data_IF_798602920704
#
_entry.id   IF_798602920704
#
_cell.length_a   1.000
_cell.length_b   1.000
_cell.length_c   1.000
_cell.angle_alpha   90.00
_cell.angle_beta   90.00
_cell.angle_gamma   90.00
#
_symmetry.space_group_name_H-M   'P 1'
#
loop_
_entity.id
_entity.type
_entity.pdbx_description
1 polymer ?
#
# COMPACT_ATOMS: atom_id res chain seq x y z
N UNK A 1 -3.71 3.57 6.66
CA UNK A 1 -4.83 3.94 6.95
C UNK A 1 -6.20 3.81 6.51
N UNK A 2 -7.07 3.27 7.29
CA UNK A 2 -8.54 2.95 7.07
C UNK A 2 -9.61 4.33 6.45
N UNK A 3 -9.24 5.56 6.70
CA UNK A 3 -10.13 6.42 6.19
C UNK A 3 -9.46 7.71 5.34
N UNK A 4 -10.40 7.91 4.19
CA UNK A 4 -9.49 9.10 3.13
C UNK A 4 -9.74 10.82 4.23
N UNK A 5 -10.59 10.66 4.99
CA UNK A 5 -11.11 11.67 5.51
C UNK A 5 -10.86 12.28 7.50
N UNK A 6 -9.76 10.86 7.67
CA UNK A 6 -9.57 11.03 9.17
C UNK A 6 -8.72 12.61 9.35
N UNK A 7 -8.39 12.66 11.27
CA UNK A 7 -7.42 13.99 11.40
C UNK A 7 -5.87 13.38 10.45
N UNK A 8 -5.36 14.39 11.11
CA UNK A 8 -3.58 14.05 10.38
C UNK A 8 -3.09 14.16 11.87
N UNK A 9 -1.99 13.87 11.86
CA UNK A 9 -0.40 14.09 13.18
C UNK A 9 0.65 13.85 12.26
N UNK A 10 1.88 15.09 12.68
CA UNK A 10 3.03 14.93 12.37
C UNK A 10 3.68 13.93 13.69
N UNK A 11 3.17 13.76 14.89
CA UNK A 11 3.83 12.34 15.65
C UNK A 11 4.34 11.20 14.99
N UNK A 12 5.59 11.25 14.68
CA UNK A 12 5.72 9.94 13.90
C UNK A 12 5.59 8.61 14.82
N UNK A 13 4.84 7.08 14.70
CA UNK A 13 4.94 6.03 15.46
C UNK A 13 6.41 5.68 16.25
N UNK A 14 6.31 5.08 16.94
CA UNK A 14 7.94 4.57 17.40
C UNK A 14 7.58 3.19 17.20
N UNK A 15 6.79 2.75 16.89
CA UNK A 15 6.35 0.75 16.47
C UNK A 15 6.10 1.03 14.76
N UNK A 16 5.93 -0.51 14.21
CA UNK A 16 5.34 -0.71 13.08
C UNK A 16 4.18 -1.20 13.88
N UNK A 17 3.19 -1.09 14.90
CA UNK A 17 2.24 -1.18 15.88
C UNK A 17 1.63 0.34 16.03
N UNK A 18 1.55 0.89 15.28
CA UNK A 18 1.20 2.71 15.47
C UNK A 18 0.06 2.69 16.52
N UNK A 19 0.08 2.92 17.73
CA UNK A 19 -1.23 3.55 18.94
C UNK A 19 -2.17 4.80 18.27
N UNK A 20 -2.40 4.93 17.14
CA UNK A 20 -3.35 5.82 16.78
C UNK A 20 -4.11 5.74 15.78
N UNK A 21 -5.18 5.86 15.48
CA UNK A 21 -6.08 5.67 14.14
C UNK A 21 -5.91 6.81 13.25
N UNK A 22 -4.88 8.23 13.58
CA UNK A 22 -4.37 9.21 12.66
C UNK A 22 -4.01 8.79 11.53
N UNK A 23 -3.78 9.77 10.41
CA UNK A 23 -2.92 9.54 9.68
C UNK A 23 -1.35 10.37 9.95
N UNK A 24 -0.72 9.70 9.74
CA UNK A 24 1.08 10.11 9.70
C UNK A 24 1.41 11.08 8.80
N UNK A 25 1.27 12.20 8.74
CA UNK A 25 1.95 12.88 8.36
C UNK A 25 3.80 13.38 8.05
N UNK A 26 4.42 13.27 7.26
CA UNK A 26 5.91 13.09 7.40
C UNK A 26 6.64 13.77 6.35
N UNK A 27 7.05 15.04 6.54
CA UNK A 27 7.62 15.79 5.60
C UNK A 27 9.69 15.53 5.07
N UNK A 28 10.20 14.77 5.92
CA UNK A 28 11.14 14.46 6.11
C UNK A 28 11.86 13.45 5.19
N UNK A 29 12.53 13.61 4.05
CA UNK A 29 12.96 12.92 3.47
C UNK A 29 14.11 11.82 3.32
N UNK A 30 14.51 10.53 3.48
CA UNK A 30 13.26 9.63 3.25
C UNK A 30 12.12 9.59 3.70
N UNK A 31 10.48 9.67 3.64
CA UNK A 31 9.29 10.23 4.87
C UNK A 31 8.88 8.58 5.26
N UNK A 32 8.67 8.45 6.23
CA UNK A 32 8.21 7.57 7.10
C UNK A 32 7.10 7.74 7.91
N UNK A 33 6.14 6.95 8.69
CA UNK A 33 5.24 7.03 9.46
C UNK A 33 5.93 6.56 10.83
N UNK A 34 7.17 5.82 10.97
CA UNK A 34 7.65 5.98 12.13
C UNK A 34 8.73 6.46 11.99
N UNK A 35 9.05 6.52 13.18
CA UNK A 35 10.57 7.19 13.26
C UNK A 35 11.94 6.44 12.88
N UNK A 36 12.65 7.32 12.91
CA UNK A 36 14.25 6.72 12.24
C UNK A 36 14.88 5.59 13.20
N UNK A 37 15.34 4.69 12.04
CA UNK A 37 15.83 3.15 12.50
C UNK A 37 14.86 2.44 13.24
N UNK A 38 13.40 2.71 13.07
CA UNK A 38 12.66 1.22 13.94
C UNK A 38 12.87 0.44 12.57
N UNK A 39 12.81 0.87 11.59
CA UNK A 39 12.25 -0.38 9.91
C UNK A 39 13.20 0.54 8.86
N UNK A 40 14.46 0.84 9.02
CA UNK A 40 15.14 1.38 7.93
C UNK A 40 15.20 0.49 6.63
N UNK A 41 14.99 -1.14 6.79
CA UNK A 41 15.02 -1.46 6.07
C UNK A 41 13.44 -2.23 5.12
N UNK A 42 12.48 -1.90 6.10
CA UNK A 42 11.33 -2.75 5.57
C UNK A 42 11.23 -4.07 6.01
N UNK A 43 12.04 -4.67 6.99
CA UNK A 43 11.96 -5.65 7.41
C UNK A 43 10.84 -6.00 8.09
N UNK A 44 10.97 -5.46 9.06
CA UNK A 44 9.78 -5.54 10.13
C UNK A 44 8.14 -6.13 9.59
N UNK A 45 7.87 -4.87 8.65
CA UNK A 45 6.43 -4.49 7.66
C UNK A 45 6.58 -5.80 7.11
N UNK A 46 7.54 -6.38 6.14
CA UNK A 46 7.03 -7.67 5.50
C UNK A 46 6.51 -8.62 6.94
N UNK A 47 7.03 -8.82 8.07
CA UNK A 47 6.44 -9.77 9.11
C UNK A 47 5.09 -9.72 9.29
N UNK A 48 4.90 -8.05 9.28
CA UNK A 48 4.26 -7.15 10.58
C UNK A 48 2.90 -7.74 9.79
N UNK A 49 2.71 -7.55 8.27
CA UNK A 49 1.56 -7.78 6.64
C UNK A 49 1.58 -9.10 6.86
N UNK A 50 2.19 -9.94 7.19
CA UNK A 50 1.81 -11.44 7.11
C UNK A 50 1.02 -12.23 7.74
N UNK A 51 0.15 -13.14 7.23
CA UNK A 51 -1.06 -14.11 8.30
C UNK A 51 -0.54 -13.90 9.52
N UNK A 52 -0.69 -13.37 10.50
CA UNK A 52 -0.75 -13.45 12.20
C UNK A 52 0.38 -12.69 12.26
N UNK A 53 1.13 -11.85 11.63
CA UNK A 53 1.88 -10.82 11.79
C UNK A 53 1.19 -10.10 12.97
N UNK A 54 2.12 -9.39 13.72
CA UNK A 54 2.11 -8.47 14.72
C UNK A 54 1.37 -7.32 14.63
N UNK A 55 1.21 -6.63 12.90
CA UNK A 55 0.40 -5.88 12.78
C UNK A 55 -0.68 -6.15 11.27
N UNK A 56 -0.78 -7.41 11.84
CA UNK A 56 -1.88 -8.06 10.15
C UNK A 56 -3.00 -7.07 10.15
N UNK A 57 -3.51 -6.80 9.17
CA UNK A 57 -4.58 -5.57 8.69
C UNK A 57 -5.43 -6.74 7.56
N UNK A 58 -5.11 -7.91 7.45
CA UNK A 58 -6.03 -8.47 6.60
C UNK A 58 -6.58 -9.64 8.22
N UNK A 59 -8.25 -10.57 7.01
CA UNK A 59 -8.60 -11.08 8.22
C UNK A 59 -7.56 -12.56 8.27
N UNK A 60 -7.64 -13.53 9.69
CA UNK A 60 -7.06 -14.44 8.85
C UNK A 60 -6.98 -15.54 8.16
N UNK A 61 -6.06 -16.40 7.35
CA UNK A 61 -5.46 -16.85 6.45
C UNK A 61 -5.78 -16.15 5.41
N UNK A 62 -5.48 -15.03 5.55
CA UNK A 62 -4.74 -13.56 4.71
C UNK A 62 -3.53 -12.86 4.60
N UNK A 63 -2.95 -12.37 3.82
CA UNK A 63 -2.07 -11.37 3.77
C UNK A 63 -2.16 -9.87 3.31
N UNK A 64 -1.10 -9.37 2.86
CA UNK A 64 -0.92 -7.98 2.72
C UNK A 64 -0.28 -8.85 1.09
N UNK A 65 -0.26 -8.58 -0.38
CA UNK A 65 0.44 -9.44 -1.30
C UNK A 65 1.37 -8.88 -1.52
N UNK A 66 2.73 -9.36 -1.87
CA UNK A 66 4.18 -9.35 -2.01
C UNK A 66 3.81 -8.78 -3.76
N UNK A 67 5.33 -8.36 -4.43
CA UNK A 67 5.20 -7.72 -5.60
C UNK A 67 5.09 -8.83 -6.76
N UNK A 68 5.51 -10.12 -6.46
CA UNK A 68 5.14 -11.38 -7.01
C UNK A 68 4.12 -11.83 -7.17
N UNK A 69 2.88 -11.78 -6.09
CA UNK A 69 1.86 -12.37 -6.03
C UNK A 69 0.76 -11.03 -6.54
N UNK A 70 1.26 -9.80 -6.51
CA UNK A 70 0.51 -8.58 -7.22
C UNK A 70 0.40 -9.21 -8.30
N UNK A 71 1.61 -9.34 -8.87
CA UNK A 71 2.03 -9.32 -10.65
C UNK A 71 1.42 -10.82 -11.48
N UNK A 72 1.43 -11.63 -10.65
CA UNK A 72 0.97 -12.90 -10.97
C UNK A 72 -1.05 -12.93 -10.92
N UNK A 73 -1.09 -12.40 -10.00
CA UNK A 73 -2.56 -12.25 -9.64
C UNK A 73 -3.29 -10.63 -11.41
N UNK A 74 -2.41 -9.74 -11.38
CA UNK A 74 -2.54 -8.41 -11.98
C UNK A 74 -1.64 -8.71 -13.55
N UNK A 75 -0.61 -8.02 -13.80
CA UNK A 75 -0.10 -8.23 -15.04
C UNK A 75 0.84 -8.98 -16.12
N UNK A 76 0.33 -9.98 -14.82
CA UNK A 76 0.49 -11.42 -15.59
C UNK A 76 -0.10 -12.35 -15.08
N UNK A 77 -1.63 -12.11 -14.69
CA UNK A 77 -2.87 -13.17 -14.52
C UNK A 77 -3.08 -13.80 -16.03
N UNK A 78 -2.93 -15.09 -16.24
CA UNK A 78 -3.53 -16.17 -16.76
C UNK A 78 -5.21 -15.63 -16.83
N UNK A 79 -5.83 -15.22 -16.35
CA UNK A 79 -7.18 -14.31 -16.90
C UNK A 79 -7.44 -13.33 -17.54
N UNK A 80 -7.60 -11.78 -16.81
CA UNK A 80 -7.12 -10.68 -17.66
C UNK A 80 -6.09 -10.18 -17.51
N UNK A 81 -5.09 -10.36 -17.85
CA UNK A 81 -3.70 -9.19 -17.88
C UNK A 81 -3.96 -7.70 -17.77
N UNK A 82 -3.96 -7.24 -16.43
CA UNK A 82 -4.22 -5.66 -15.85
C UNK A 82 -3.04 -4.59 -16.67
N UNK A 83 -3.72 -4.53 -17.70
CA UNK A 83 -2.62 -3.48 -18.64
C UNK A 83 -3.25 -1.47 -18.59
N UNK A 84 -4.41 -1.56 -17.68
CA UNK A 84 -4.44 -0.09 -16.93
C UNK A 84 -6.28 -0.45 -16.40
N UNK A 85 -6.55 0.99 -16.04
CA UNK A 85 -7.89 0.95 -14.86
C UNK A 85 -9.18 0.30 -15.22
N UNK A 86 -9.29 -0.06 -16.61
CA UNK A 86 -10.73 -0.42 -17.62
C UNK A 86 -10.35 -1.96 -17.21
N UNK A 87 -9.31 -2.86 -17.58
CA UNK A 87 -9.08 -3.90 -17.36
C UNK A 87 -8.75 -4.60 -15.88
N UNK A 88 -8.44 -3.73 -15.37
CA UNK A 88 -8.05 -3.50 -13.73
C UNK A 88 -9.88 -4.06 -13.26
N UNK A 89 -10.36 -2.92 -13.92
CA UNK A 89 -11.95 -3.09 -12.98
C UNK A 89 -13.10 -4.11 -13.49
N UNK A 90 -12.82 -4.68 -15.17
CA UNK A 90 -12.92 -6.07 -15.28
C UNK A 90 -12.99 -7.48 -15.24
N UNK A 91 -11.43 -7.45 -14.35
CA UNK A 91 -10.44 -8.37 -14.36
C UNK A 91 -11.55 -9.37 -12.94
N UNK A 92 -11.33 -10.45 -12.77
CA UNK A 92 -12.08 -11.05 -11.46
C UNK A 92 -11.58 -9.72 -10.13
N UNK A 93 -10.93 -9.37 -10.24
CA UNK A 93 -9.86 -8.70 -8.69
C UNK A 93 -10.92 -7.22 -8.42
N UNK A 94 -12.19 -6.94 -9.59
CA UNK A 94 -12.55 -5.78 -9.80
C UNK A 94 -12.06 -4.38 -8.82
N UNK A 95 -10.71 -4.19 -9.34
CA UNK A 95 -9.96 -3.27 -9.10
C UNK A 95 -10.12 -2.27 -8.94
N UNK A 96 -11.06 -0.75 -8.00
CA UNK A 96 -11.66 0.26 -8.28
C UNK A 96 -10.22 1.69 -7.79
N UNK A 97 -10.84 2.27 -9.23
CA UNK A 97 -9.84 3.39 -9.08
C UNK A 97 -9.72 4.43 -7.84
N UNK A 98 -9.34 3.70 -7.08
CA UNK A 98 -9.85 4.09 -5.54
C UNK A 98 -8.56 5.68 -4.80
N UNK A 99 -7.86 6.36 -5.86
CA UNK A 99 -7.08 7.15 -5.50
C UNK A 99 -6.10 6.96 -4.41
N UNK A 100 -5.37 7.96 -3.63
CA UNK A 100 -4.28 7.68 -2.74
C UNK A 100 -4.86 9.34 -1.62
N UNK A 101 -4.47 8.67 -0.51
CA UNK A 101 -4.18 9.81 0.61
C UNK A 101 -2.65 9.97 0.52
N UNK A 102 -2.33 11.62 0.39
CA UNK A 102 -1.17 12.30 -0.15
C UNK A 102 -0.56 12.16 1.24
N UNK A 103 1.08 12.24 1.42
CA UNK A 103 2.42 12.34 2.91
C UNK A 103 1.35 13.38 3.28
N UNK A 104 0.58 14.82 2.43
CA UNK A 104 0.54 15.79 3.57
C UNK A 104 -0.85 16.28 3.88
N UNK A 105 -1.90 14.65 3.75
CA UNK A 105 -2.94 14.37 4.13
C UNK A 105 -4.41 14.69 3.57
N UNK A 106 -4.14 14.77 2.21
CA UNK A 106 -5.41 15.04 1.47
C UNK A 106 -5.49 14.43 0.64
N UNK A 107 -6.74 13.85 -0.07
CA UNK A 107 -7.11 12.81 -0.71
C UNK A 107 -7.03 12.88 -2.14
N UNK A 108 -6.65 12.01 -3.20
CA UNK A 108 -6.68 12.64 -4.45
C UNK A 108 -6.48 11.34 -5.88
N UNK A 109 -7.20 11.94 -6.73
CA UNK A 109 -6.30 10.51 -7.61
C UNK A 109 -7.96 9.66 -7.90
N UNK A 110 -9.30 9.74 -7.50
CA UNK A 110 -10.45 8.77 -7.11
C UNK A 110 -10.63 8.93 -8.52
N UNK A 111 -10.98 7.92 -9.76
CA UNK A 111 -11.45 7.99 -10.72
C UNK A 111 -10.47 7.69 -11.65
N UNK A 112 -9.10 7.95 -11.52
CA UNK A 112 -7.51 8.28 -12.33
C UNK A 112 -6.91 7.02 -12.09
N UNK A 113 -6.92 6.53 -10.77
CA UNK A 113 -5.83 5.67 -10.66
C UNK A 113 -5.81 4.56 -9.69
N UNK A 114 -5.46 3.31 -9.91
CA UNK A 114 -5.53 2.04 -8.66
C UNK A 114 -4.39 1.94 -8.52
N UNK A 115 -3.94 2.27 -6.98
CA UNK A 115 -2.77 2.05 -6.23
C UNK A 115 -3.02 0.94 -5.10
N UNK A 116 -1.74 -0.10 -4.79
CA UNK A 116 -1.85 -1.31 -4.11
C UNK A 116 -0.71 -0.97 -2.96
N UNK A 117 -0.88 -0.97 -1.92
CA UNK A 117 0.79 -1.44 -1.53
C UNK A 117 1.15 -2.79 -1.64
N UNK A 118 2.25 -3.15 -1.46
CA UNK A 118 2.54 -4.49 -1.55
C UNK A 118 3.62 -4.61 -0.18
N UNK A 119 3.65 -5.36 0.69
CA UNK A 119 4.52 -6.46 1.83
C UNK A 119 5.99 -5.97 1.08
N UNK A 120 6.47 -6.38 -0.01
CA UNK A 120 7.79 -6.62 -0.05
C UNK A 120 8.77 -5.29 0.04
N UNK A 121 10.15 -5.88 0.66
CA UNK A 121 10.81 -5.03 0.99
C UNK A 121 11.17 -4.35 -0.15
N UNK A 122 11.57 -2.66 0.50
CA UNK A 122 12.49 -1.20 -0.15
C UNK A 122 13.10 -0.72 0.38
N UNK A 123 13.77 -0.90 0.88
CA UNK A 123 14.94 -0.29 1.67
C UNK A 123 14.32 0.54 2.47
N UNK A 124 14.63 1.71 2.20
CA UNK A 124 13.77 3.02 2.94
C UNK A 124 12.47 3.68 2.68
N UNK A 125 12.18 2.98 1.20
CA UNK A 125 11.25 3.28 0.57
C UNK A 125 9.69 2.20 0.83
N UNK A 126 8.57 2.05 0.69
CA UNK A 126 7.49 1.39 0.29
C UNK A 126 7.68 0.24 -0.94
N UNK A 127 6.79 -0.40 -1.42
CA UNK A 127 6.99 -1.08 -2.73
C UNK A 127 4.81 -0.53 -3.29
N UNK A 128 4.74 -0.56 -4.45
CA UNK A 128 3.23 -0.24 -5.14
C UNK A 128 3.13 -1.00 -6.16
N UNK A 129 2.11 -1.38 -6.74
CA UNK A 129 1.23 -1.67 -7.68
C UNK A 129 0.50 0.19 -8.31
N UNK A 130 1.13 0.53 -9.21
CA UNK A 130 0.10 1.53 -9.96
C UNK A 130 -0.25 1.08 -11.33
N UNK A 131 -2.11 1.63 -11.02
CA UNK A 131 -2.60 1.03 -12.58
C UNK A 131 -3.46 3.02 -12.77
N UNK A 132 -2.89 3.07 -14.23
CA UNK A 132 -4.08 4.62 -14.84
C UNK A 132 -4.05 4.09 -15.94
N UNK A 133 -4.85 5.38 -16.83
CA UNK A 133 -5.98 4.97 -17.48
C UNK A 133 -5.20 4.20 -18.94
N UNK A 134 -3.73 4.11 -19.24
CA UNK A 134 -3.10 3.54 -19.94
C UNK A 134 -1.93 2.71 -19.96
N UNK A 135 -1.35 2.55 -18.28
CA UNK A 135 -0.43 1.57 -18.10
C UNK A 135 -0.41 1.03 -16.48
N UNK A 136 -0.13 -0.11 -16.59
CA UNK A 136 -0.04 -0.63 -15.14
C UNK A 136 1.48 -0.79 -15.27
N UNK A 137 2.29 -0.92 -13.69
CA UNK A 137 3.35 -0.35 -13.47
C UNK A 137 3.67 -0.31 -11.45
N UNK A 138 4.56 -1.58 -11.52
CA UNK A 138 5.69 -1.52 -10.14
C UNK A 138 6.60 0.32 -9.88
N UNK A 139 6.67 -0.07 -8.22
CA UNK A 139 7.38 1.07 -8.44
C UNK A 139 7.85 1.36 -6.55
N UNK A 140 8.28 2.21 -6.33
CA UNK A 140 8.91 2.66 -4.90
C UNK A 140 8.61 4.12 -4.49
N UNK A 141 8.24 3.82 -3.04
CA UNK A 141 7.45 5.51 -3.17
C UNK A 141 8.04 5.39 -1.27
N UNK A 142 7.74 6.66 -0.70
CA UNK A 142 8.13 6.96 0.58
C UNK A 142 7.41 6.56 1.51
N UNK A 143 7.13 6.17 2.87
CA UNK A 143 5.52 5.11 2.78
C UNK A 143 4.79 6.11 3.91
N UNK A 144 4.94 7.28 4.04
CA UNK A 144 3.67 8.09 4.36
C UNK A 144 2.96 8.32 3.43
N UNK A 145 2.36 7.70 2.04
CA UNK A 145 1.43 7.50 1.27
C UNK A 145 -0.06 6.38 2.03
N UNK A 146 -0.87 7.36 1.72
CA UNK A 146 -2.18 6.49 1.93
C UNK A 146 -2.44 5.35 0.80
N UNK A 147 -2.02 4.66 0.49
CA UNK A 147 -2.41 3.62 -0.98
C UNK A 147 -3.05 2.45 0.03
N UNK A 148 -4.05 1.93 -1.15
CA UNK A 148 -5.06 1.04 -1.24
C UNK A 148 -4.34 -0.31 -0.42
N UNK A 149 -5.02 -1.52 0.30
CA UNK A 149 -4.66 -3.04 0.53
C UNK A 149 -5.51 -3.79 -0.52
N UNK A 150 -4.73 -5.09 -0.58
CA UNK A 150 -5.60 -5.78 -1.27
C UNK A 150 -5.07 -6.89 -0.33
N UNK A 151 -5.97 -7.48 0.29
CA UNK A 151 -5.12 -9.06 0.64
C UNK A 151 -5.66 -10.45 -0.10
N UNK A 152 -5.13 -11.05 0.24
CA UNK A 152 -4.84 -12.00 -0.73
C UNK A 152 -4.54 -13.81 0.34
N UNK A 153 -4.75 -14.91 -0.30
CA UNK A 153 -5.22 -15.91 0.53
C UNK A 153 -4.20 -16.62 0.48
N UNK A 154 -3.30 -16.93 1.74
CA UNK A 154 -2.04 -17.62 1.84
C UNK A 154 -2.32 -19.15 1.79
#
# INVERSE_FOLDING_TARGET
HESSDSGVTTTLANSITPATNTFITNAKIPADWVNIDIDNSGALRIDAWADGGVNDICPIGFSVPTDAELTADTTSATTTDVININTAFSSFLKLPAAGTRQPHGAFSGAGNATVLWSRSAGGRFGHFLVIYHNSASFGSVNRTYGFSIRCIRD
#
